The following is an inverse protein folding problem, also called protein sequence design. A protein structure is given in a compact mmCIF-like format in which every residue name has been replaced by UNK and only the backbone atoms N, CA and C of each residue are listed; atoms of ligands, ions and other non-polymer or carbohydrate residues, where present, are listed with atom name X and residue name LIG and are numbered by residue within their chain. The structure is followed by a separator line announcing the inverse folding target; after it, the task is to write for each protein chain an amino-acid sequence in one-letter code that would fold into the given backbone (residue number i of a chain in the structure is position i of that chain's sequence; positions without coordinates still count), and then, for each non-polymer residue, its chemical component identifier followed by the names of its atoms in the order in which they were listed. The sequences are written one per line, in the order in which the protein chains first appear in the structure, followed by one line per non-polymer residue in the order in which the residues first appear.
data_IF_031818629135
#
_entry.id   IF_031818629135
#
_cell.length_a   1.000
_cell.length_b   1.000
_cell.length_c   1.000
_cell.angle_alpha   90.00
_cell.angle_beta   90.00
_cell.angle_gamma   90.00
#
_symmetry.space_group_name_H-M   'P 1'
#
loop_
_entity.id
_entity.type
_entity.pdbx_description
1 polymer ?
#
# COMPACT_ATOMS: atom_id res chain seq x y z
N UNK A 1 -2.75 22.59 8.92
CA UNK A 1 -2.43 23.31 10.37
C UNK A 1 -0.76 23.87 10.01
N UNK A 2 -0.13 25.04 10.43
CA UNK A 2 0.76 25.63 10.52
C UNK A 2 1.81 24.26 11.73
N UNK A 3 3.24 23.84 10.95
CA UNK A 3 3.65 22.83 11.95
C UNK A 3 4.04 23.96 13.05
N UNK A 4 4.65 25.28 12.90
CA UNK A 4 5.44 25.91 14.03
C UNK A 4 4.31 26.38 15.28
N UNK A 5 3.06 26.70 14.25
CA UNK A 5 2.12 27.46 15.49
C UNK A 5 0.96 26.87 15.44
N UNK A 6 0.75 26.03 14.91
CA UNK A 6 -0.10 25.00 15.45
C UNK A 6 -2.03 25.35 14.85
N UNK A 7 -1.75 26.53 13.91
CA UNK A 7 -2.76 27.45 13.68
C UNK A 7 -3.35 26.40 12.77
N UNK A 8 -4.94 26.67 12.31
CA UNK A 8 -5.24 25.78 10.66
C UNK A 8 -5.20 26.50 9.48
N UNK A 9 -4.30 26.28 8.68
CA UNK A 9 -4.42 26.63 7.02
C UNK A 9 -5.50 26.89 5.98
N UNK A 10 -6.02 25.46 6.30
CA UNK A 10 -7.12 24.95 5.88
C UNK A 10 -8.15 23.84 6.39
N UNK A 11 -9.34 23.66 6.12
CA UNK A 11 -10.13 22.64 6.60
C UNK A 11 -11.86 22.58 5.61
N UNK A 12 -10.80 21.10 4.94
CA UNK A 12 -12.10 21.00 3.60
C UNK A 12 -13.40 20.36 4.46
N UNK A 13 -14.48 20.84 4.40
CA UNK A 13 -15.97 20.04 5.44
C UNK A 13 -16.82 19.41 4.27
N UNK A 14 -16.12 19.25 2.99
CA UNK A 14 -16.70 18.41 1.94
C UNK A 14 -17.00 16.85 1.94
N UNK A 15 -16.77 16.25 2.88
CA UNK A 15 -17.04 14.98 3.24
C UNK A 15 -18.45 14.68 3.71
N UNK A 16 -19.04 13.65 2.93
CA UNK A 16 -20.31 13.19 3.35
C UNK A 16 -19.94 12.65 4.92
N UNK A 17 -21.26 13.22 5.73
CA UNK A 17 -21.01 13.13 7.15
C UNK A 17 -21.15 11.48 7.17
N UNK A 18 -20.54 11.02 8.40
CA UNK A 18 -19.90 9.38 9.15
C UNK A 18 -19.28 8.85 8.22
N UNK A 19 -18.72 9.10 7.14
CA UNK A 19 -17.17 8.06 6.66
C UNK A 19 -15.74 8.62 7.19
N UNK A 20 -15.03 7.34 7.97
CA UNK A 20 -14.02 7.46 8.24
C UNK A 20 -13.18 7.12 6.92
N UNK A 21 -11.54 7.78 6.64
CA UNK A 21 -10.80 7.32 6.21
C UNK A 21 -9.75 6.75 7.25
N UNK A 22 -9.04 5.43 6.76
CA UNK A 22 -8.11 4.72 7.24
C UNK A 22 -6.88 4.79 6.66
N UNK A 23 -6.73 5.32 5.44
CA UNK A 23 -5.31 5.69 4.99
C UNK A 23 -5.08 7.09 5.35
N UNK A 24 -3.87 6.77 5.09
CA UNK A 24 -2.45 8.00 5.36
C UNK A 24 -2.73 9.15 4.20
N UNK A 25 -3.30 10.36 4.46
CA UNK A 25 -3.53 11.27 3.44
C UNK A 25 -1.75 11.25 2.29
N UNK A 26 -1.39 11.32 1.31
CA UNK A 26 -0.58 11.52 0.56
C UNK A 26 -0.71 13.02 -0.18
N UNK A 27 0.92 13.64 -0.17
CA UNK A 27 1.08 14.68 -1.02
C UNK A 27 2.01 14.28 -2.37
N UNK A 28 1.03 14.65 -3.75
CA UNK A 28 1.52 14.28 -4.50
C UNK A 28 1.75 15.58 -5.61
N UNK A 29 2.52 16.33 -6.00
CA UNK A 29 2.51 17.53 -7.08
C UNK A 29 1.57 18.51 -6.23
N UNK A 30 1.25 19.12 -5.15
CA UNK A 30 0.43 20.12 -4.79
C UNK A 30 -0.48 19.85 -4.77
N UNK A 31 -0.97 18.58 -4.70
CA UNK A 31 -1.95 17.67 -4.54
C UNK A 31 -2.08 16.60 -3.23
N UNK A 32 -3.07 16.85 -2.40
CA UNK A 32 -3.70 16.06 -1.40
C UNK A 32 -4.43 15.08 -1.78
N UNK A 33 -4.08 13.78 -1.68
CA UNK A 33 -5.01 12.78 -1.79
C UNK A 33 -5.26 12.17 -0.72
N UNK A 34 -6.54 11.91 -0.46
CA UNK A 34 -6.93 11.13 0.67
C UNK A 34 -8.13 10.45 0.22
N UNK A 35 -8.53 9.36 1.06
CA UNK A 35 -9.66 7.88 0.80
C UNK A 35 -10.33 8.59 1.51
N UNK A 36 -11.69 7.77 1.54
CA UNK A 36 -12.74 8.02 1.98
C UNK A 36 -13.57 6.64 2.11
N UNK A 37 -13.30 6.26 2.91
CA UNK A 37 -13.58 4.35 2.98
C UNK A 37 -14.87 3.90 2.56
N UNK A 38 -14.83 3.01 1.63
CA UNK A 38 -15.89 2.20 0.75
C UNK A 38 -16.41 3.29 -0.08
N UNK A 39 -15.64 4.60 -0.59
CA UNK A 39 -16.44 5.71 -1.65
C UNK A 39 -15.45 6.52 -2.45
N UNK A 40 -14.35 5.91 -2.52
CA UNK A 40 -12.84 6.26 -3.17
C UNK A 40 -12.08 7.51 -2.72
N UNK A 41 -11.18 8.16 -3.12
CA UNK A 41 -10.45 9.23 -3.35
C UNK A 41 -11.16 10.55 -3.76
N UNK A 42 -10.48 11.35 -2.90
CA UNK A 42 -10.28 12.64 -3.12
C UNK A 42 -9.44 13.29 -3.30
N UNK A 43 -8.78 14.46 -4.58
CA UNK A 43 -7.83 15.67 -4.33
C UNK A 43 -8.19 17.16 -4.21
N UNK A 44 -7.30 17.19 -3.04
CA UNK A 44 -7.52 18.75 -2.87
C UNK A 44 -6.38 19.64 -2.95
N UNK A 45 -6.41 20.75 -3.73
CA UNK A 45 -5.17 21.59 -3.58
C UNK A 45 -4.59 21.53 -1.91
N UNK A 46 -3.34 21.19 -2.09
CA UNK A 46 -2.77 21.71 -0.71
C UNK A 46 -2.17 22.79 -0.09
N UNK A 47 -2.85 23.83 -0.68
CA UNK A 47 -2.19 25.22 -0.30
C UNK A 47 -3.43 26.07 0.19
N UNK A 48 -4.70 25.72 -0.81
CA UNK A 48 -6.30 26.40 -0.18
C UNK A 48 -7.02 25.46 -0.05
N UNK A 49 -7.04 23.76 -0.16
CA UNK A 49 -7.82 22.81 0.73
C UNK A 49 -9.16 22.43 -0.59
N UNK A 50 -9.14 23.11 -1.50
CA UNK A 50 -10.40 23.37 -2.74
C UNK A 50 -10.17 21.72 -2.83
N UNK A 51 -11.38 21.40 -3.38
CA UNK A 51 -11.64 20.30 -3.84
C UNK A 51 -11.36 20.03 -5.46
N UNK A 52 -10.18 19.56 -6.02
CA UNK A 52 -9.92 19.15 -6.98
C UNK A 52 -10.80 18.34 -8.12
N UNK A 53 -10.81 17.37 -7.67
CA UNK A 53 -11.45 16.12 -7.86
C UNK A 53 -11.91 15.17 -7.04
N UNK A 54 -13.10 14.34 -7.11
CA UNK A 54 -13.31 13.33 -6.52
C UNK A 54 -13.73 12.24 -7.61
N UNK A 55 -12.89 10.45 -6.98
CA UNK A 55 -13.08 9.46 -7.37
C UNK A 55 -14.05 8.44 -6.78
N UNK A 56 -15.46 8.77 -7.09
CA UNK A 56 -15.92 7.60 -6.64
C UNK A 56 -17.10 6.61 -7.16
N UNK A 57 -16.23 6.38 -8.58
CA UNK A 57 -17.29 5.90 -9.51
C UNK A 57 -16.30 4.33 -9.85
N UNK A 58 -16.97 3.50 -10.65
CA UNK A 58 -15.66 2.53 -11.54
C UNK A 58 -15.32 1.53 -10.46
N UNK A 59 -16.51 1.32 -9.11
CA UNK A 59 -15.65 0.23 -8.21
C UNK A 59 -14.53 0.52 -7.25
N UNK A 60 -14.16 1.59 -7.56
CA UNK A 60 -12.98 2.15 -6.77
C UNK A 60 -13.43 2.24 -5.11
N UNK A 61 -12.58 2.01 -4.45
CA UNK A 61 -13.20 1.90 -2.83
C UNK A 61 -11.55 2.17 -1.86
N UNK A 62 -11.38 3.07 -1.31
CA UNK A 62 -10.58 3.16 0.05
C UNK A 62 -10.43 2.04 0.90
N UNK A 63 -9.66 1.45 1.03
CA UNK A 63 -9.62 -0.16 2.36
C UNK A 63 -8.78 0.28 3.14
N UNK A 64 -8.07 1.43 3.36
CA UNK A 64 -7.05 1.66 4.08
C UNK A 64 -5.59 1.87 3.68
N UNK A 65 -5.49 1.46 2.16
CA UNK A 65 -4.00 1.56 1.88
C UNK A 65 -3.96 2.93 0.98
N UNK A 66 -2.83 3.51 1.34
CA UNK A 66 -2.42 4.70 0.48
C UNK A 66 -2.16 4.54 -0.72
N UNK A 67 -2.41 5.07 -1.71
CA UNK A 67 -2.04 5.02 -2.81
C UNK A 67 -1.13 4.97 -2.84
N UNK A 68 0.09 4.54 -4.13
CA UNK A 68 1.44 4.87 -4.50
C UNK A 68 1.50 5.68 -5.19
N UNK A 69 2.67 6.89 -5.73
CA UNK A 69 2.98 8.25 -6.33
C UNK A 69 4.08 8.06 -6.98
N UNK A 70 3.99 8.29 -8.50
CA UNK A 70 5.42 8.39 -8.92
C UNK A 70 5.38 9.27 -10.25
N UNK A 71 6.03 10.14 -10.76
CA UNK A 71 5.69 11.54 -11.85
C UNK A 71 4.65 12.29 -11.36
N UNK A 72 3.72 12.20 -12.22
CA UNK A 72 2.18 12.54 -11.85
C UNK A 72 1.12 11.81 -11.40
N UNK A 73 1.22 9.86 -11.82
CA UNK A 73 0.41 8.87 -11.38
C UNK A 73 0.88 8.79 -9.92
N UNK A 74 -1.06 8.01 -9.91
CA UNK A 74 -1.19 7.57 -8.39
C UNK A 74 -1.60 5.76 -8.71
N UNK A 75 -0.86 4.75 -7.98
CA UNK A 75 -1.44 3.59 -8.06
C UNK A 75 -2.59 3.33 -6.92
N UNK A 76 -3.49 3.09 -7.25
CA UNK A 76 -4.50 2.35 -6.42
C UNK A 76 -5.03 1.07 -6.51
N UNK A 77 -4.84 0.10 -5.46
CA UNK A 77 -5.05 -1.26 -5.31
C UNK A 77 -6.55 -1.17 -5.04
N UNK A 78 -7.13 -1.87 -5.53
CA UNK A 78 -8.43 -1.82 -5.00
C UNK A 78 -9.38 -3.43 -5.46
N UNK A 79 -10.08 -3.74 -4.82
CA UNK A 79 -10.95 -5.45 -4.90
C UNK A 79 -9.85 -5.59 -5.97
N UNK A 80 -10.36 -6.64 -6.86
CA UNK A 80 -9.89 -7.15 -7.69
C UNK A 80 -8.79 -6.31 -9.14
N UNK A 81 -8.49 -5.15 -8.82
CA UNK A 81 -8.38 -4.05 -9.38
C UNK A 81 -7.39 -3.59 -9.49
N UNK A 82 -5.76 -2.58 -10.10
CA UNK A 82 -5.18 -1.86 -10.28
C UNK A 82 -5.72 -0.96 -11.26
N UNK A 83 -5.47 0.66 -10.42
CA UNK A 83 -5.67 1.53 -10.74
C UNK A 83 -4.85 2.49 -11.47
N UNK A 84 -4.08 3.04 -12.36
CA UNK A 84 -3.66 4.28 -12.30
C UNK A 84 -4.43 5.23 -12.70
N UNK A 85 -4.19 6.73 -11.91
CA UNK A 85 -5.01 7.97 -11.93
C UNK A 85 -3.81 8.93 -12.10
N UNK A 86 -4.48 9.67 -12.98
CA UNK A 86 -3.70 11.13 -13.22
C UNK A 86 -3.48 12.04 -11.75
N UNK A 87 -2.58 12.55 -11.01
CA UNK A 87 -2.69 12.83 -9.44
C UNK A 87 -3.69 14.40 -9.60
N UNK A 88 -3.55 15.10 -10.80
CA UNK A 88 -4.02 16.35 -10.41
C UNK A 88 -5.39 16.41 -10.97
N UNK A 89 -5.95 15.52 -12.37
CA UNK A 89 -7.13 15.23 -13.36
C UNK A 89 -8.26 14.58 -12.44
N UNK A 90 -7.90 13.45 -11.71
CA UNK A 90 -8.54 12.26 -10.99
C UNK A 90 -8.67 12.05 -11.81
N UNK A 91 -8.20 11.47 -13.25
CA UNK A 91 -8.60 11.07 -14.85
C UNK A 91 -8.05 9.53 -14.23
N UNK A 92 -8.83 8.10 -14.58
CA UNK A 92 -8.21 7.16 -14.63
C UNK A 92 -7.82 6.69 -16.15
N UNK A 93 -6.36 6.72 -16.02
CA UNK A 93 -5.88 6.68 -17.11
C UNK A 93 -5.43 4.81 -17.27
N UNK A 94 -5.46 3.87 -16.67
CA UNK A 94 -5.40 2.61 -16.65
C UNK A 94 -6.36 1.88 -15.77
N UNK A 95 -7.25 0.71 -15.66
CA UNK A 95 -7.86 -0.46 -14.87
C UNK A 95 -7.54 -1.76 -15.36
N UNK A 96 -6.86 -2.52 -14.81
CA UNK A 96 -6.50 -3.39 -15.08
C UNK A 96 -7.23 -4.25 -14.06
N UNK A 97 -7.97 -5.06 -14.42
CA UNK A 97 -8.38 -6.55 -13.46
C UNK A 97 -7.40 -7.67 -13.44
N UNK A 98 -7.47 -7.91 -11.85
CA UNK A 98 -6.42 -9.06 -11.39
C UNK A 98 -7.17 -10.15 -11.23
N UNK A 99 -6.59 -11.63 -11.73
CA UNK A 99 -7.62 -12.41 -11.05
C UNK A 99 -6.91 -12.75 -9.63
N UNK A 100 -6.89 -12.25 -8.62
CA UNK A 100 -6.77 -12.29 -7.02
C UNK A 100 -7.12 -10.50 -6.53
N UNK A 101 -7.50 -10.76 -5.43
CA UNK A 101 -7.91 -10.04 -4.19
C UNK A 101 -7.06 -9.27 -3.47
N UNK A 102 -6.95 -8.20 -3.78
CA UNK A 102 -6.35 -7.00 -3.34
C UNK A 102 -7.11 -6.15 -1.77
N UNK A 103 -7.75 -6.22 -1.44
CA UNK A 103 -8.26 -5.87 -0.35
C UNK A 103 -7.71 -5.82 0.34
N UNK A 104 -6.52 -5.16 1.01
CA UNK A 104 -5.34 -5.38 1.75
C UNK A 104 -4.76 -3.54 2.27
N UNK A 105 -4.27 -3.48 3.11
CA UNK A 105 -3.64 -1.99 3.61
C UNK A 105 -2.59 -1.77 2.81
N UNK A 106 -1.80 -2.85 1.77
CA UNK A 106 -0.65 -2.67 1.41
C UNK A 106 -0.68 -1.31 0.27
N UNK A 107 0.02 -0.55 1.04
CA UNK A 107 0.52 0.63 -0.60
C UNK A 107 1.48 -0.08 -1.33
N UNK A 108 1.23 -0.32 -2.77
CA UNK A 108 2.19 -0.47 -3.91
C UNK A 108 3.77 0.27 -3.53
N UNK A 109 4.50 -0.62 -3.94
CA UNK A 109 5.86 -0.12 -4.27
C UNK A 109 5.96 0.11 -5.89
N UNK A 110 6.23 1.05 -6.03
CA UNK A 110 6.53 1.30 -7.90
C UNK A 110 8.21 1.64 -8.12
N UNK A 111 8.30 0.35 -8.70
CA UNK A 111 9.93 0.91 -9.68
C UNK A 111 9.74 1.23 -10.67
N UNK A 112 10.89 1.54 -11.61
CA UNK A 112 11.07 1.65 -13.02
C UNK A 112 10.49 0.52 -13.98
N UNK A 113 10.53 -0.78 -13.25
CA UNK A 113 10.15 -1.95 -14.07
C UNK A 113 9.10 -2.97 -13.39
N UNK A 114 8.49 -2.98 -11.80
CA UNK A 114 7.48 -3.61 -11.45
C UNK A 114 6.59 -2.56 -10.63
N UNK A 115 4.99 -3.35 -10.34
CA UNK A 115 4.48 -2.48 -9.30
C UNK A 115 3.95 -3.88 -8.73
N UNK A 116 4.24 -3.39 -7.12
CA UNK A 116 4.50 -4.67 -6.01
C UNK A 116 3.35 -4.43 -5.11
N UNK A 117 3.02 -5.30 -4.66
CA UNK A 117 2.07 -4.82 -3.32
C UNK A 117 1.24 -6.49 -2.77
N UNK A 118 0.99 -6.41 -1.63
CA UNK A 118 0.51 -7.73 -0.73
C UNK A 118 -1.08 -7.68 -1.27
N UNK A 119 -1.50 -9.15 -1.19
CA UNK A 119 -2.57 -9.59 -1.47
C UNK A 119 -3.58 -10.49 -0.49
N UNK A 120 -4.52 -10.56 -0.67
CA UNK A 120 -5.68 -10.70 0.46
C UNK A 120 -5.11 -12.38 0.77
N UNK A 121 -4.76 -13.31 -0.33
CA UNK A 121 -4.64 -14.64 -0.69
C UNK A 121 -3.96 -15.16 -1.55
N UNK A 122 -2.65 -14.54 -2.05
CA UNK A 122 -1.81 -14.96 -2.98
C UNK A 122 -0.49 -14.45 -2.13
N UNK A 123 -0.21 -14.01 -0.99
CA UNK A 123 1.09 -13.43 -0.71
C UNK A 123 1.86 -11.78 -1.41
N UNK A 124 2.64 -11.42 -1.36
CA UNK A 124 3.28 -10.32 -2.42
C UNK A 124 3.03 -10.53 -4.02
N UNK A 125 2.82 -10.02 -4.67
CA UNK A 125 3.07 -9.62 -6.13
C UNK A 125 3.02 -9.08 -6.72
N UNK A 126 4.19 -9.01 -7.96
CA UNK A 126 4.73 -8.27 -8.57
C UNK A 126 4.04 -8.09 -10.09
N UNK A 127 3.63 -7.08 -10.77
CA UNK A 127 3.25 -7.24 -12.28
C UNK A 127 4.42 -6.00 -12.71
N UNK A 128 4.02 -6.37 -13.92
CA UNK A 128 5.28 -5.62 -14.88
C UNK A 128 4.69 -4.86 -15.47
N UNK A 129 5.02 -3.29 -15.13
CA UNK A 129 4.59 -2.01 -14.84
C UNK A 129 4.08 -1.66 -16.36
N UNK A 130 4.78 -2.11 -17.49
CA UNK A 130 4.33 -1.70 -19.00
C UNK A 130 3.00 -2.17 -19.26
N UNK A 131 3.20 -4.16 -19.33
CA UNK A 131 2.72 -4.93 -19.51
C UNK A 131 0.99 -5.24 -18.67
N UNK A 132 1.22 -4.79 -17.32
CA UNK A 132 0.43 -5.77 -16.07
C UNK A 132 0.39 -6.67 -16.11
N UNK A 133 1.01 -7.42 -16.61
CA UNK A 133 1.24 -9.06 -16.06
C UNK A 133 1.65 -9.69 -14.99
N UNK A 134 1.40 -10.33 -14.59
CA UNK A 134 1.95 -10.39 -13.31
C UNK A 134 3.86 -11.77 -13.43
N UNK A 135 4.57 -10.53 -13.04
CA UNK A 135 5.98 -11.24 -13.46
C UNK A 135 6.06 -12.31 -12.51
N UNK A 136 6.11 -12.38 -11.11
CA UNK A 136 6.08 -13.22 -9.97
C UNK A 136 5.30 -12.57 -8.80
N UNK A 137 4.72 -14.07 -7.90
CA UNK A 137 4.03 -14.11 -6.76
C UNK A 137 5.32 -14.61 -5.98
N UNK A 138 5.65 -14.02 -4.71
CA UNK A 138 5.95 -14.67 -3.75
C UNK A 138 5.23 -14.85 -2.73
N UNK A 139 4.67 -16.04 -2.27
CA UNK A 139 3.62 -16.85 -1.38
C UNK A 139 4.29 -16.46 0.01
N UNK A 140 3.58 -16.27 1.09
CA UNK A 140 3.89 -16.73 2.15
C UNK A 140 3.41 -18.14 3.23
N UNK A 141 3.43 -18.47 3.92
CA UNK A 141 2.50 -19.25 4.68
C UNK A 141 1.15 -18.69 5.00
N UNK A 142 0.20 -20.03 5.69
CA UNK A 142 -1.10 -19.22 5.76
C UNK A 142 -1.04 -17.95 7.14
N UNK A 143 -1.59 -17.48 7.22
CA UNK A 143 -2.09 -16.22 8.28
C UNK A 143 -2.09 -17.06 9.62
N UNK A 144 -1.57 -16.86 10.78
CA UNK A 144 -2.25 -16.65 11.66
C UNK A 144 -3.21 -15.78 12.34
N UNK A 145 -4.02 -15.26 11.89
CA UNK A 145 -4.99 -14.31 11.91
C UNK A 145 -5.10 -13.56 10.41
N UNK A 146 -6.75 -13.79 10.03
CA UNK A 146 -7.18 -12.96 9.13
C UNK A 146 -7.49 -12.05 9.38
N UNK A 147 -7.35 -10.69 9.23
CA UNK A 147 -7.76 -9.42 8.88
C UNK A 147 -8.64 -9.01 7.74
N UNK A 148 -8.36 -9.68 6.62
CA UNK A 148 -8.60 -8.96 5.62
C UNK A 148 -10.34 -9.47 4.98
N UNK A 149 -10.83 -8.83 4.46
CA UNK A 149 -12.54 -9.50 4.52
C UNK A 149 -12.46 -10.45 3.89
N UNK A 150 -13.29 -11.42 3.97
CA UNK A 150 -13.37 -12.97 3.93
C UNK A 150 -12.35 -13.78 3.73
N UNK A 151 -11.14 -13.63 3.96
CA UNK A 151 -9.83 -14.10 3.67
C UNK A 151 -10.28 -15.65 4.90
N UNK A 152 -9.80 -16.62 4.48
CA UNK A 152 -9.90 -17.85 5.47
C UNK A 152 -8.63 -18.52 5.03
N UNK A 153 -8.56 -19.93 6.06
CA UNK A 153 -6.63 -20.46 6.14
C UNK A 153 -7.35 -21.17 4.40
N UNK A 154 -6.26 -21.97 3.74
CA UNK A 154 -4.96 -21.32 3.88
C UNK A 154 -4.77 -19.92 3.20
N UNK A 155 -5.09 -18.70 3.30
CA UNK A 155 -4.76 -17.75 2.77
C UNK A 155 -3.29 -17.30 3.30
N UNK A 156 -2.85 -16.70 2.45
CA UNK A 156 -1.36 -15.82 2.50
C UNK A 156 -1.82 -14.44 2.02
N UNK A 157 -2.16 -13.88 3.31
CA UNK A 157 -2.06 -12.33 3.15
C UNK A 157 -1.02 -12.01 3.81
N UNK A 158 -0.62 -10.22 3.11
CA UNK A 158 0.11 -9.33 3.11
C UNK A 158 -0.37 -8.01 3.51
N UNK A 159 -0.47 -7.51 4.50
CA UNK A 159 -1.28 -6.19 4.78
C UNK A 159 0.05 -5.24 4.72
N UNK A 160 1.29 -5.38 5.12
CA UNK A 160 2.48 -4.43 4.94
C UNK A 160 2.31 -3.99 3.63
N UNK A 161 3.32 -2.75 3.60
CA UNK A 161 3.52 -2.58 2.17
C UNK A 161 4.78 -2.46 1.98
N UNK A 162 5.40 -3.22 1.04
CA UNK A 162 6.65 -3.84 0.53
C UNK A 162 7.82 -2.51 0.72
N UNK A 163 8.96 -2.57 1.21
CA UNK A 163 9.94 -2.17 1.38
C UNK A 163 11.49 -1.76 0.33
N UNK A 164 11.39 -1.81 -0.52
CA UNK A 164 13.11 -1.97 -1.53
C UNK A 164 14.05 -0.70 -1.42
N UNK A 165 15.57 -2.15 -0.76
CA UNK A 165 16.70 -2.01 0.09
C UNK A 165 17.68 -2.53 -1.17
N UNK A 166 18.22 -1.75 -2.26
CA UNK A 166 18.69 -2.63 -3.25
C UNK A 166 18.24 -2.74 -4.10
N UNK A 167 18.58 -4.19 -3.84
CA UNK A 167 17.62 -5.04 -5.27
C UNK A 167 17.21 -6.08 -4.32
N UNK A 168 17.00 -6.09 -2.78
CA UNK A 168 15.73 -6.80 -2.04
C UNK A 168 14.60 -5.86 -1.54
N UNK A 169 13.40 -6.76 -2.02
CA UNK A 169 12.27 -6.19 -1.52
C UNK A 169 12.07 -6.98 0.06
N UNK A 170 11.49 -5.72 1.08
CA UNK A 170 11.24 -6.67 2.55
C UNK A 170 9.90 -6.21 2.71
N UNK A 171 9.33 -7.30 3.30
CA UNK A 171 7.70 -6.98 3.65
C UNK A 171 7.63 -7.85 5.20
N UNK A 172 6.43 -7.56 5.78
CA UNK A 172 6.05 -8.77 7.21
C UNK A 172 4.47 -8.68 6.31
N UNK A 173 4.28 -10.16 7.00
CA UNK A 173 2.81 -11.14 6.57
C UNK A 173 2.72 -11.59 7.88
N UNK A 174 1.24 -11.72 7.46
CA UNK A 174 0.09 -12.07 8.61
C UNK A 174 0.51 -13.18 9.36
N UNK A 175 1.14 -14.18 8.88
CA UNK A 175 1.72 -15.40 8.92
C UNK A 175 3.26 -15.23 10.24
N UNK A 176 3.33 -14.05 10.26
CA UNK A 176 4.60 -13.83 11.68
C UNK A 176 5.78 -13.75 11.29
N UNK A 177 5.94 -13.72 9.81
CA UNK A 177 7.48 -14.03 9.61
C UNK A 177 7.69 -12.39 8.32
N UNK A 178 9.14 -12.08 8.53
CA UNK A 178 9.67 -10.62 7.92
C UNK A 178 10.32 -11.40 6.73
N UNK A 179 9.90 -11.32 5.18
CA UNK A 179 11.08 -11.68 4.14
C UNK A 179 11.35 -10.28 3.03
N UNK A 180 12.87 -11.39 3.11
CA UNK A 180 13.55 -10.29 2.41
C UNK A 180 13.63 -10.85 0.76
N UNK A 181 13.36 -10.85 -0.25
CA UNK A 181 13.06 -11.42 -1.31
C UNK A 181 14.05 -10.74 -2.99
N UNK A 182 14.18 -11.35 -3.41
CA UNK A 182 15.12 -10.77 -4.98
C UNK A 182 14.07 -9.94 -5.37
N UNK A 183 14.22 -8.80 -5.98
CA UNK A 183 13.15 -7.99 -6.75
C UNK A 183 12.94 -8.88 -8.06
N UNK A 184 14.09 -8.88 -8.81
CA UNK A 184 13.92 -9.23 -10.12
C UNK A 184 13.13 -10.76 -10.37
N UNK A 185 13.18 -11.61 -9.54
CA UNK A 185 12.63 -13.32 -8.91
C UNK A 185 11.46 -13.67 -8.59
N UNK A 186 11.80 -12.12 -7.08
CA UNK A 186 10.13 -12.78 -6.49
C UNK A 186 10.86 -13.99 -5.70
N UNK A 187 11.87 -14.76 -5.74
CA UNK A 187 12.51 -15.49 -4.92
C UNK A 187 13.14 -15.28 -3.32
N UNK A 188 12.46 -16.00 -2.36
CA UNK A 188 13.01 -15.78 -0.93
C UNK A 188 14.67 -15.81 -0.75
N UNK A 189 14.91 -14.62 -0.43
CA UNK A 189 17.05 -14.92 -0.17
C UNK A 189 16.87 -14.45 1.58
N UNK A 190 16.22 -14.40 1.98
CA UNK A 190 15.96 -13.60 3.56
C UNK A 190 14.64 -14.20 4.50
N UNK A 191 14.55 -14.44 5.53
CA UNK A 191 13.76 -14.63 6.51
C UNK A 191 13.73 -14.73 8.04
N UNK A 192 13.23 -14.00 8.45
CA UNK A 192 13.09 -13.67 10.22
C UNK A 192 11.42 -14.32 10.81
N UNK A 193 11.23 -15.15 11.22
CA UNK A 193 10.01 -15.69 12.60
C UNK A 193 10.17 -14.74 12.95
N UNK A 194 9.01 -13.80 13.96
CA UNK A 194 8.77 -13.01 14.82
C UNK A 194 7.53 -14.15 15.61
N UNK A 195 6.75 -14.79 14.78
CA UNK A 195 6.11 -15.52 15.76
C UNK A 195 4.69 -14.90 16.11
N UNK A 196 4.56 -13.79 15.60
CA UNK A 196 3.16 -12.96 15.99
C UNK A 196 3.02 -12.23 13.93
N UNK A 197 1.48 -12.01 14.22
CA UNK A 197 1.63 -11.57 12.26
C UNK A 197 2.29 -9.74 12.49
N UNK A 198 2.47 -9.57 11.66
CA UNK A 198 2.78 -8.15 10.91
C UNK A 198 1.53 -7.58 10.30
N UNK A 199 1.24 -6.35 10.74
CA UNK A 199 0.51 -5.40 9.82
C UNK A 199 1.01 -4.15 9.51
N UNK A 200 1.88 -3.56 10.26
CA UNK A 200 2.68 -2.48 10.06
C UNK A 200 3.82 -2.72 9.19
N UNK A 201 3.60 -1.79 8.24
CA UNK A 201 4.48 -1.43 7.48
C UNK A 201 5.86 -1.35 7.78
N UNK A 202 7.18 -2.15 7.49
CA UNK A 202 8.46 -1.84 7.80
C UNK A 202 8.86 -0.30 7.35
N UNK A 203 10.10 -0.12 8.40
CA UNK A 203 10.66 1.40 8.45
C UNK A 203 12.12 1.06 8.36
N UNK A 204 12.83 2.21 7.18
CA UNK A 204 14.05 2.28 7.29
C UNK A 204 14.72 3.46 7.80
N UNK A 205 16.17 3.07 7.83
CA UNK A 205 17.28 4.21 7.88
C UNK A 205 18.17 4.40 6.84
N UNK A 206 18.11 3.55 5.43
CA UNK A 206 19.16 3.35 4.42
C UNK A 206 19.85 2.09 5.12
N UNK A 207 20.38 1.77 6.59
CA UNK A 207 21.69 1.15 6.71
C UNK A 207 20.79 -0.44 8.07
N UNK A 208 19.26 -0.15 8.26
CA UNK A 208 19.21 -0.84 9.35
C UNK A 208 17.20 -0.97 8.61
N UNK A 209 16.58 -2.04 8.94
CA UNK A 209 15.04 -2.63 9.18
C UNK A 209 14.53 -2.59 9.96
N UNK A 210 13.43 -2.02 10.36
CA UNK A 210 12.72 -1.62 11.93
C UNK A 210 11.21 -2.44 11.79
N UNK A 211 10.88 -3.32 12.08
CA UNK A 211 9.39 -3.79 12.39
C UNK A 211 8.68 -3.94 13.89
N UNK A 212 7.86 -3.83 13.67
CA UNK A 212 7.20 -4.41 15.12
C UNK A 212 5.76 -5.28 14.52
N UNK A 213 5.41 -6.51 15.47
CA UNK A 213 4.80 -7.67 15.43
C UNK A 213 3.34 -7.32 15.97
N UNK A 214 2.36 -7.91 15.89
CA UNK A 214 1.20 -7.77 17.20
C UNK A 214 1.11 -8.54 17.91
N UNK A 215 2.49 -9.10 18.59
CA UNK A 215 2.92 -9.38 20.11
C UNK A 215 3.24 -8.46 21.03
N UNK A 216 3.56 -7.22 20.01
CA UNK A 216 4.16 -6.14 20.76
C UNK A 216 5.42 -5.77 20.70
N UNK A 217 6.16 -6.27 19.95
CA UNK A 217 8.07 -6.88 19.84
C UNK A 217 8.05 -5.88 18.97
N UNK A 218 9.88 -5.26 18.58
CA UNK A 218 10.28 -4.56 17.70
C UNK A 218 11.78 -4.78 17.73
N UNK A 219 11.97 -5.00 16.20
CA UNK A 219 12.96 -5.74 15.86
C UNK A 219 13.76 -4.79 15.28
N UNK A 220 15.15 -4.93 14.82
CA UNK A 220 15.90 -4.34 14.42
C UNK A 220 17.33 -5.38 13.61
N UNK A 221 17.02 -5.33 11.76
CA UNK A 221 18.15 -6.17 11.33
C UNK A 221 18.83 -5.07 10.57
N UNK A 222 20.26 -5.33 10.10
CA UNK A 222 21.07 -4.86 9.53
C UNK A 222 20.70 -4.85 8.48
N UNK A 223 20.66 -3.87 7.51
CA UNK A 223 20.56 -4.05 5.85
C UNK A 223 22.07 -5.40 5.47
N UNK A 224 22.17 -6.20 4.82
CA UNK A 224 23.88 -6.41 4.79
C UNK A 224 23.83 -5.95 3.02
N UNK A 225 24.68 -4.96 2.83
CA UNK A 225 25.50 -4.52 2.13
C UNK A 225 25.90 -5.90 0.75
#
# INVERSE_FOLDING_TARGET
YNGKTGDAVWLNKGWPQGEATTSTPLLANGVVISGANWRGFYGNDAQTGELLWKLDKDGITDRGATPAYDGNLLYVTSRQSLFIIDCHSGEVIVRKELPFNVQVNSTPLVTDKLIVFGTQTDGLVALDRETFEVRWKARTSPALVYTAPYSRHPAATVETSPLLIGDTIYFGASDGIIYGIDKESGQTTWKHKTGAPLFSTLSTNGNMIFATDFGGNVYAFKCNE
#
